data_IF_025635881357
#
_entry.id   IF_025635881357
#
_cell.length_a   1.000
_cell.length_b   1.000
_cell.length_c   1.000
_cell.angle_alpha   90.00
_cell.angle_beta   90.00
_cell.angle_gamma   90.00
#
_symmetry.space_group_name_H-M   'P 1'
#
loop_
_entity.id
_entity.type
_entity.pdbx_description
1 polymer ?
#
# COMPACT_ATOMS: atom_id res chain seq x y z
N UNK A 1 5.94 1.45 -7.08
CA UNK A 1 7.24 0.05 -6.86
C UNK A 1 8.42 0.60 -5.91
N UNK A 2 8.47 -0.24 -5.06
CA UNK A 2 9.76 -0.01 -4.32
C UNK A 2 10.84 -0.48 -4.60
N UNK A 3 12.19 -0.13 -4.07
CA UNK A 3 13.16 -0.86 -3.84
C UNK A 3 13.68 -2.36 -3.17
N UNK A 4 14.72 -2.98 -3.40
CA UNK A 4 15.42 -3.98 -2.65
C UNK A 4 15.63 -3.61 -1.19
N UNK A 5 16.49 -2.21 -1.14
CA UNK A 5 16.18 -1.79 0.06
C UNK A 5 15.19 -1.27 1.27
N UNK A 6 14.61 -0.82 0.80
CA UNK A 6 12.78 -1.17 1.35
C UNK A 6 12.40 -2.21 1.94
N UNK A 7 12.34 -3.36 0.68
CA UNK A 7 11.53 -4.26 1.01
C UNK A 7 12.70 -5.29 2.61
N UNK A 8 13.46 -4.96 2.43
CA UNK A 8 14.58 -5.80 2.99
C UNK A 8 14.41 -4.88 4.79
N UNK A 9 13.68 -3.61 4.64
CA UNK A 9 13.39 -2.90 5.68
C UNK A 9 11.94 -3.65 6.25
N UNK A 10 11.06 -4.03 5.43
CA UNK A 10 9.94 -4.85 6.06
C UNK A 10 8.62 -4.46 4.94
N UNK A 11 8.98 -3.65 4.24
CA UNK A 11 8.53 -2.68 3.46
C UNK A 11 7.56 -3.76 2.13
N UNK A 12 6.37 -3.99 2.25
CA UNK A 12 5.58 -4.60 1.66
C UNK A 12 4.51 -3.80 1.06
N UNK A 13 4.59 -3.46 -0.52
CA UNK A 13 3.27 -2.75 -1.00
C UNK A 13 2.50 -3.54 -1.59
N UNK A 14 2.45 -4.79 -1.69
CA UNK A 14 1.07 -5.92 -2.05
C UNK A 14 0.10 -5.81 -0.86
N UNK A 15 0.90 -5.77 0.43
CA UNK A 15 0.19 -6.10 2.12
C UNK A 15 -0.45 -4.63 1.91
N UNK A 16 0.02 -4.05 1.97
CA UNK A 16 0.13 -2.22 2.28
C UNK A 16 -1.40 -1.87 1.44
N UNK A 17 -1.23 -1.82 0.03
CA UNK A 17 -2.37 -1.91 -1.11
C UNK A 17 -3.44 -2.10 -1.00
N UNK A 18 -3.42 -3.71 -0.58
CA UNK A 18 -4.80 -4.99 -0.59
C UNK A 18 -5.23 -4.03 0.84
N UNK A 19 -4.93 -3.51 1.67
CA UNK A 19 -5.30 -3.73 3.25
C UNK A 19 -6.04 -2.40 3.05
N UNK A 20 -5.71 -1.29 2.23
CA UNK A 20 -5.65 0.17 2.44
C UNK A 20 -6.80 0.32 1.38
N UNK A 21 -7.13 -0.78 0.27
CA UNK A 21 -8.21 -0.31 -1.43
C UNK A 21 -9.32 -1.16 -0.49
N UNK A 22 -9.45 -1.84 0.36
CA UNK A 22 -10.95 -2.65 0.79
C UNK A 22 -11.37 -1.60 1.58
N UNK A 23 -11.16 -0.49 2.03
CA UNK A 23 -11.43 0.76 3.14
C UNK A 23 -12.63 1.61 2.20
N UNK A 24 -12.24 1.39 0.52
CA UNK A 24 -12.81 2.46 -0.54
C UNK A 24 -13.66 1.55 -1.35
N UNK A 25 -13.78 -0.01 -1.02
CA UNK A 25 -14.54 -0.82 -2.03
C UNK A 25 -13.40 -1.19 -3.28
N UNK A 26 -12.44 -0.50 -3.11
CA UNK A 26 -11.65 -1.27 -4.41
C UNK A 26 -10.69 -2.42 -4.21
N UNK A 27 -9.96 -2.63 -5.04
CA UNK A 27 -9.60 -3.99 -4.48
C UNK A 27 -8.01 -3.93 -4.87
N UNK A 28 -6.78 -4.18 -4.28
CA UNK A 28 -5.38 -3.76 -4.20
C UNK A 28 -4.71 -4.93 -3.87
N UNK A 29 -3.48 -5.38 -4.60
CA UNK A 29 -2.23 -6.66 -4.15
C UNK A 29 -1.00 -6.63 -5.35
N UNK A 30 -0.22 -7.79 -5.10
CA UNK A 30 0.70 -7.45 -6.10
C UNK A 30 1.66 -8.75 -4.75
N UNK A 31 3.11 -7.69 -5.48
CA UNK A 31 4.39 -8.20 -4.19
C UNK A 31 4.74 -6.65 -3.58
N UNK A 32 5.90 -6.96 -3.14
CA UNK A 32 6.42 -6.75 -2.01
C UNK A 32 7.32 -5.05 -2.70
N UNK A 33 7.54 -5.85 -3.39
CA UNK A 33 8.16 -4.69 -4.58
C UNK A 33 7.82 -4.00 -5.72
N UNK A 34 6.71 -4.85 -6.24
CA UNK A 34 5.87 -3.98 -7.22
C UNK A 34 3.87 -4.09 -7.17
N UNK A 35 3.64 -3.66 -6.46
CA UNK A 35 1.84 -4.07 -6.39
C UNK A 35 0.98 -2.47 -7.04
N UNK A 36 -0.23 -2.74 -7.17
CA UNK A 36 -1.29 -1.93 -7.75
C UNK A 36 -2.49 -2.01 -6.85
N UNK A 37 -3.51 -0.78 -7.24
CA UNK A 37 -4.58 -1.08 -6.24
C UNK A 37 -5.38 -0.45 -7.52
N UNK A 38 -6.80 -0.65 -7.77
CA UNK A 38 -7.94 0.21 -7.97
C UNK A 38 -8.73 0.71 -6.64
N UNK A 39 -9.06 1.92 -6.80
CA UNK A 39 -9.74 2.40 -6.25
C UNK A 39 -11.09 3.46 -6.74
N UNK A 40 -12.33 4.13 -6.24
CA UNK A 40 -12.53 5.44 -6.65
C UNK A 40 -11.94 6.67 -7.08
N UNK A 41 -12.40 7.58 -7.96
CA UNK A 41 -10.93 8.50 -8.15
C UNK A 41 -11.04 9.89 -7.23
N UNK A 42 -12.89 9.90 -6.31
CA UNK A 42 -12.95 10.66 -5.32
C UNK A 42 -12.32 9.99 -4.21
N UNK A 43 -11.49 8.74 -4.07
CA UNK A 43 -10.75 8.15 -2.43
C UNK A 43 -9.55 8.42 -2.82
N UNK A 44 -8.93 9.01 -3.78
CA UNK A 44 -7.55 9.29 -4.19
C UNK A 44 -6.68 9.47 -2.90
N UNK A 45 -6.77 11.02 -2.65
CA UNK A 45 -6.15 12.00 -1.73
C UNK A 45 -6.34 10.95 -0.03
N UNK A 46 -7.62 10.28 0.20
CA UNK A 46 -7.27 9.79 2.02
C UNK A 46 -6.54 8.01 1.37
N UNK A 47 -7.21 7.46 0.33
CA UNK A 47 -6.22 6.45 -0.46
C UNK A 47 -4.90 6.76 -0.24
N UNK A 48 -4.20 7.68 -0.77
CA UNK A 48 -2.98 7.49 -0.39
C UNK A 48 -2.14 8.08 0.46
N UNK A 49 -3.16 8.82 1.90
CA UNK A 49 -2.75 8.63 3.30
C UNK A 49 -2.82 7.75 3.90
N UNK A 50 -3.76 6.76 3.69
CA UNK A 50 -3.61 5.62 4.73
C UNK A 50 -2.66 4.50 3.88
N UNK A 51 -2.09 4.56 2.88
CA UNK A 51 -1.32 3.74 1.68
C UNK A 51 0.39 4.43 2.66
N UNK A 52 0.28 5.40 3.07
CA UNK A 52 1.52 6.49 3.48
C UNK A 52 1.64 5.32 5.09
N UNK A 53 0.69 5.82 5.81
CA UNK A 53 0.70 4.82 7.61
C UNK A 53 0.50 3.52 7.67
N UNK A 54 0.14 3.12 6.47
CA UNK A 54 0.73 1.42 6.39
C UNK A 54 2.38 0.49 6.02
N UNK A 55 2.49 1.88 4.89
CA UNK A 55 3.83 1.60 4.90
C UNK A 55 4.46 2.40 6.03
N UNK A 56 4.70 3.38 6.79
CA UNK A 56 4.98 3.64 8.39
C UNK A 56 5.03 2.87 8.96
N UNK A 57 3.88 1.97 9.47
CA UNK A 57 3.31 1.11 10.32
C UNK A 57 4.24 -0.50 9.79
N UNK A 58 4.61 -0.81 8.66
CA UNK A 58 5.13 -1.69 8.34
C UNK A 58 6.75 -1.46 8.75
N UNK A 59 7.09 -0.43 8.73
CA UNK A 59 8.67 0.00 9.15
C UNK A 59 9.26 0.09 10.72
N UNK A 60 8.02 -0.04 11.09
CA UNK A 60 8.14 0.74 12.99
C UNK A 60 8.17 -0.76 13.27
N UNK A 61 7.68 -1.85 12.87
CA UNK A 61 7.13 -3.14 13.27
C UNK A 61 8.68 -4.09 13.44
#
# INVERSE_FOLDING_TARGET
>A
RATRPMVARGVNLGKALSEVAVNFGGQGGGHDIAAGAMIPYEAKDQFLHLVDQAIEAQLNS
#
